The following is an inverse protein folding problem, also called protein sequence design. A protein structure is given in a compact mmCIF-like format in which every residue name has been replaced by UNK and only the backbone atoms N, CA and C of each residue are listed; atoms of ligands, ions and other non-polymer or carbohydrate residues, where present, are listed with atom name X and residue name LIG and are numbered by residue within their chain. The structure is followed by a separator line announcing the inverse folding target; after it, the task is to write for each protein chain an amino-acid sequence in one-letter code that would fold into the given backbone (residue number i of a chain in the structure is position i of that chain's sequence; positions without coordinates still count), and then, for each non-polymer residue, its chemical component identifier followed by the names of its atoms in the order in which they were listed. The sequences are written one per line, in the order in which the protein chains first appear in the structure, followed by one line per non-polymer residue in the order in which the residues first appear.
data_IF_750061452884
#
_entry.id   IF_750061452884
#
_cell.length_a   1.000
_cell.length_b   1.000
_cell.length_c   1.000
_cell.angle_alpha   90.00
_cell.angle_beta   90.00
_cell.angle_gamma   90.00
#
_symmetry.space_group_name_H-M   'P 1'
#
loop_
_entity.id
_entity.type
_entity.pdbx_description
1 polymer ?
#
# COMPACT_ATOMS: atom_id res chain seq x y z
N UNK A 1 13.54 -2.71 -5.54
CA UNK A 1 12.75 -3.89 -5.22
C UNK A 1 13.09 -5.16 -5.41
N UNK A 2 12.97 -6.89 -4.63
CA UNK A 2 13.14 -7.92 -5.39
C UNK A 2 11.78 -8.14 -5.85
N UNK A 3 11.98 -9.08 -7.36
CA UNK A 3 11.40 -10.01 -7.85
C UNK A 3 11.66 -11.05 -7.48
N UNK A 4 10.17 -12.07 -7.30
CA UNK A 4 10.34 -13.35 -6.81
C UNK A 4 8.99 -13.92 -8.08
N UNK A 5 9.60 -14.93 -7.87
CA UNK A 5 8.13 -15.79 -8.58
C UNK A 5 7.92 -16.95 -7.90
N UNK A 6 6.57 -17.12 -7.67
CA UNK A 6 6.05 -18.69 -6.80
C UNK A 6 4.97 -18.77 -7.43
N UNK A 7 4.59 -20.67 -7.83
CA UNK A 7 3.87 -21.29 -8.45
C UNK A 7 3.04 -20.55 -9.85
N UNK A 8 4.48 -19.99 -10.63
CA UNK A 8 4.55 -19.44 -11.40
C UNK A 8 3.56 -17.36 -11.92
N UNK A 9 3.32 -17.14 -10.73
CA UNK A 9 3.33 -16.06 -9.94
C UNK A 9 4.22 -14.98 -9.95
N UNK A 10 4.46 -13.84 -10.07
CA UNK A 10 5.34 -12.94 -9.86
C UNK A 10 4.72 -11.97 -9.37
N UNK A 11 5.75 -11.92 -8.23
CA UNK A 11 5.78 -10.70 -6.84
C UNK A 11 6.90 -9.95 -6.62
N UNK A 12 6.08 -9.00 -6.23
CA UNK A 12 7.42 -7.74 -5.93
C UNK A 12 7.26 -8.11 -3.53
N UNK A 13 8.31 -7.69 -3.00
CA UNK A 13 8.84 -7.19 -2.09
C UNK A 13 9.96 -6.64 -1.56
N UNK A 14 9.83 -6.26 -0.66
CA UNK A 14 11.25 -5.30 0.29
C UNK A 14 12.22 -6.43 0.81
N UNK A 15 13.36 -6.27 0.72
CA UNK A 15 14.09 -7.04 1.08
C UNK A 15 15.06 -7.11 2.81
N UNK A 16 14.96 -5.56 2.82
CA UNK A 16 15.32 -4.88 4.27
C UNK A 16 13.91 -5.64 4.94
N UNK A 17 12.54 -5.39 4.60
CA UNK A 17 11.70 -6.47 5.93
C UNK A 17 12.06 -7.54 5.69
N UNK A 18 12.24 -8.24 4.85
CA UNK A 18 12.48 -9.64 4.71
C UNK A 18 13.36 -10.42 5.46
N UNK A 19 14.44 -9.70 5.23
CA UNK A 19 15.86 -9.79 6.23
C UNK A 19 15.41 -10.02 7.51
N UNK A 20 14.17 -9.77 8.35
CA UNK A 20 13.68 -9.51 9.50
C UNK A 20 13.19 -11.06 10.40
N UNK A 21 13.29 -11.60 9.53
CA UNK A 21 12.17 -12.63 9.25
C UNK A 21 10.69 -12.72 10.28
N UNK A 22 10.39 -11.62 10.33
CA UNK A 22 9.41 -11.33 11.51
C UNK A 22 8.04 -11.59 10.90
N UNK A 23 7.93 -11.47 9.14
CA UNK A 23 6.72 -11.16 8.38
C UNK A 23 7.15 -11.82 7.04
N UNK A 24 6.04 -12.19 6.06
CA UNK A 24 5.79 -12.63 5.38
C UNK A 24 4.93 -11.74 4.94
N UNK A 25 5.60 -10.96 3.33
CA UNK A 25 5.09 -10.09 2.65
C UNK A 25 5.27 -10.01 1.12
N UNK A 26 3.96 -9.48 0.28
CA UNK A 26 4.29 -9.13 -1.13
C UNK A 26 3.70 -8.39 -1.51
N UNK A 27 3.70 -7.72 -2.72
CA UNK A 27 2.80 -7.15 -3.49
C UNK A 27 2.83 -7.82 -5.31
N UNK A 28 1.61 -7.77 -5.14
CA UNK A 28 1.19 -8.62 -6.43
C UNK A 28 1.81 -8.19 -7.53
N UNK A 29 2.67 -8.39 -9.00
CA UNK A 29 2.27 -7.79 -10.16
C UNK A 29 0.74 -8.09 -10.68
N UNK A 30 0.81 -7.88 -12.34
CA UNK A 30 -0.21 -8.17 -12.96
C UNK A 30 -0.15 -9.96 -14.06
N UNK A 31 1.24 -10.28 -13.11
CA UNK A 31 1.76 -11.34 -14.01
C UNK A 31 1.48 -12.69 -13.34
N UNK A 32 1.16 -13.81 -13.90
CA UNK A 32 1.33 -15.12 -13.50
C UNK A 32 -0.28 -15.54 -12.76
N UNK A 33 -1.41 -14.77 -13.05
CA UNK A 33 -3.13 -15.18 -12.46
C UNK A 33 -3.85 -15.84 -13.92
N UNK A 34 -5.22 -15.63 -13.74
CA UNK A 34 -5.94 -16.21 -14.72
C UNK A 34 -6.99 -15.81 -15.40
N UNK A 35 -7.02 -14.32 -14.81
CA UNK A 35 -8.30 -13.47 -15.08
C UNK A 35 -7.83 -12.85 -17.05
N UNK A 36 -8.58 -12.50 -17.74
CA UNK A 36 -8.61 -12.51 -19.21
C UNK A 36 -8.61 -10.56 -19.33
N UNK A 37 -8.47 -10.61 -20.82
CA UNK A 37 -9.21 -8.77 -21.18
C UNK A 37 -8.16 -7.70 -20.53
N UNK A 38 -8.43 -6.47 -20.34
CA UNK A 38 -8.27 -6.05 -19.27
C UNK A 38 -8.10 -6.18 -18.16
N UNK A 39 -8.08 -7.35 -17.47
CA UNK A 39 -7.99 -7.97 -15.55
C UNK A 39 -6.82 -8.92 -16.18
N UNK A 40 -6.15 -9.15 -17.28
CA UNK A 40 -4.93 -9.89 -17.50
C UNK A 40 -3.72 -9.70 -16.66
N UNK A 41 -3.46 -10.47 -16.24
CA UNK A 41 -3.76 -11.80 -15.85
C UNK A 41 -4.11 -12.19 -14.07
N UNK A 42 -3.34 -10.82 -13.22
CA UNK A 42 -3.44 -11.31 -11.74
C UNK A 42 -4.52 -10.12 -11.06
N UNK A 43 -5.71 -10.07 -11.29
CA UNK A 43 -6.87 -9.09 -11.29
C UNK A 43 -6.95 -10.08 -9.13
N UNK A 44 -7.24 -8.80 -8.26
CA UNK A 44 -7.07 -9.31 -7.23
C UNK A 44 -8.57 -8.53 -6.90
N UNK A 45 -9.17 -8.11 -8.01
CA UNK A 45 -10.67 -7.31 -7.52
C UNK A 45 -12.12 -8.20 -8.15
N UNK A 46 -12.69 -8.35 -6.76
CA UNK A 46 -14.20 -9.00 -7.03
C UNK A 46 -14.91 -7.89 -7.66
N UNK A 47 -14.96 -6.77 -7.65
CA UNK A 47 -15.81 -5.18 -8.02
C UNK A 47 -15.54 -5.08 -9.45
N UNK A 48 -14.31 -5.37 -10.33
CA UNK A 48 -14.13 -4.82 -11.16
C UNK A 48 -14.29 -5.77 -12.63
N UNK A 49 -15.65 -6.57 -12.17
CA UNK A 49 -16.42 -6.93 -13.25
C UNK A 49 -15.69 -8.21 -13.98
N UNK A 50 -14.70 -9.25 -12.80
CA UNK A 50 -14.03 -10.52 -13.53
C UNK A 50 -15.17 -11.62 -13.01
N UNK A 51 -14.88 -12.48 -13.34
CA UNK A 51 -15.38 -14.07 -12.89
C UNK A 51 -14.84 -13.99 -11.76
N UNK A 52 -15.91 -14.45 -10.51
CA UNK A 52 -15.38 -14.84 -9.08
C UNK A 52 -14.50 -16.14 -9.22
N UNK A 53 -14.33 -16.93 -10.07
CA UNK A 53 -13.48 -18.39 -10.11
C UNK A 53 -11.92 -17.74 -10.53
N UNK A 54 -12.12 -17.02 -11.15
CA UNK A 54 -10.33 -16.13 -12.08
C UNK A 54 -9.93 -15.79 -10.55
N UNK A 55 -10.83 -15.25 -9.89
CA UNK A 55 -10.47 -13.85 -8.82
C UNK A 55 -9.43 -14.88 -7.66
N UNK A 56 -10.74 -15.86 -7.81
CA UNK A 56 -10.68 -16.73 -6.17
C UNK A 56 -8.97 -17.65 -6.38
N UNK A 57 -8.74 -18.04 -7.33
CA UNK A 57 -7.58 -19.13 -7.95
C UNK A 57 -5.99 -17.79 -7.47
N UNK A 58 -6.30 -16.76 -8.24
CA UNK A 58 -5.37 -15.66 -8.15
C UNK A 58 -5.23 -15.44 -6.61
N UNK A 59 -5.96 -15.60 -5.82
CA UNK A 59 -5.56 -15.59 -4.45
C UNK A 59 -5.29 -16.42 -4.08
N UNK A 60 -5.89 -18.05 -4.79
CA UNK A 60 -4.92 -19.22 -4.19
C UNK A 60 -3.71 -19.28 -3.95
N UNK A 61 -3.30 -18.81 -5.65
CA UNK A 61 -1.73 -18.38 -6.11
C UNK A 61 -1.14 -17.55 -5.22
N UNK A 62 -1.72 -16.49 -4.42
CA UNK A 62 -1.15 -15.72 -3.86
C UNK A 62 -1.50 -16.33 -2.17
N UNK A 63 -2.33 -17.08 -1.71
CA UNK A 63 -2.32 -17.92 -0.41
C UNK A 63 -1.23 -19.09 -0.71
N UNK A 64 -0.71 -19.48 -1.31
CA UNK A 64 0.36 -20.28 -1.59
C UNK A 64 1.59 -19.77 -1.44
N UNK A 65 1.79 -18.84 -2.26
CA UNK A 65 2.87 -17.87 -2.44
C UNK A 65 3.19 -17.23 -0.87
N UNK A 66 2.60 -16.82 -0.23
CA UNK A 66 2.54 -16.70 1.31
C UNK A 66 2.68 -17.40 2.46
N UNK A 67 2.60 -18.76 1.83
CA UNK A 67 2.49 -20.07 2.68
C UNK A 67 1.03 -19.99 3.80
N UNK A 68 0.00 -19.68 3.43
CA UNK A 68 -1.44 -19.17 4.09
C UNK A 68 -2.37 -19.66 3.59
N UNK A 69 -3.30 -19.91 4.45
CA UNK A 69 -4.81 -20.07 3.73
C UNK A 69 -5.57 -18.91 3.37
N UNK A 70 -6.70 -19.14 2.38
CA UNK A 70 -7.47 -17.84 2.22
C UNK A 70 -8.27 -17.59 3.07
N UNK A 71 -8.87 -18.25 4.34
CA UNK A 71 -9.36 -18.08 5.54
C UNK A 71 -8.99 -17.02 6.45
N UNK A 72 -7.32 -16.93 6.12
CA UNK A 72 -6.25 -15.86 6.68
C UNK A 72 -6.39 -14.41 6.57
N UNK A 73 -7.05 -14.24 5.17
CA UNK A 73 -7.34 -13.24 4.50
C UNK A 73 -8.27 -11.81 5.31
N UNK A 74 -7.53 -10.64 5.36
CA UNK A 74 -8.62 -9.81 6.07
C UNK A 74 -8.36 -8.66 4.68
N UNK A 75 -9.57 -8.20 4.10
CA UNK A 75 -9.18 -6.53 3.40
C UNK A 75 -9.86 -5.75 4.09
N UNK A 76 -9.19 -4.66 3.55
CA UNK A 76 -9.51 -3.17 3.67
C UNK A 76 -10.76 -2.87 2.98
N UNK A 77 -11.60 -1.61 3.66
CA UNK A 77 -12.64 -1.01 2.57
C UNK A 77 -12.57 0.18 2.04
N UNK A 78 -11.28 0.17 1.20
CA UNK A 78 -10.59 1.88 0.84
C UNK A 78 -11.79 2.57 0.12
N UNK A 79 -11.94 3.52 0.83
CA UNK A 79 -12.26 4.80 0.66
C UNK A 79 -12.03 6.18 0.53
N UNK A 80 -10.41 6.00 0.11
CA UNK A 80 -9.11 7.11 0.32
C UNK A 80 -9.90 7.67 2.02
N UNK A 81 -10.23 7.54 2.90
CA UNK A 81 -10.30 7.91 4.06
C UNK A 81 -8.75 7.65 4.32
N UNK A 82 -8.84 8.03 5.95
CA UNK A 82 -7.37 7.85 6.68
C UNK A 82 -7.87 7.01 8.26
N UNK A 83 -8.97 6.34 8.17
CA UNK A 83 -9.55 5.21 8.64
C UNK A 83 -8.57 4.01 9.38
N UNK A 84 -8.29 3.13 10.23
CA UNK A 84 -7.36 2.53 10.64
C UNK A 84 -8.00 1.41 11.53
N UNK A 85 -8.17 0.05 11.10
CA UNK A 85 -8.92 -1.13 11.72
C UNK A 85 -7.81 -2.06 12.40
N UNK A 86 -7.73 -1.70 14.10
CA UNK A 86 -7.25 -3.33 14.54
C UNK A 86 -7.71 -4.33 13.97
N UNK A 87 -7.14 -5.20 13.35
CA UNK A 87 -7.50 -6.62 13.34
C UNK A 87 -7.24 -7.96 13.83
N UNK A 88 -8.04 -8.46 14.57
CA UNK A 88 -7.97 -9.91 15.27
C UNK A 88 -8.26 -11.24 14.59
N UNK A 89 -8.53 -12.12 14.83
CA UNK A 89 -8.75 -13.31 14.37
C UNK A 89 -9.79 -13.34 14.06
N UNK A 90 -10.98 -12.66 15.03
CA UNK A 90 -12.20 -12.73 14.73
C UNK A 90 -12.50 -11.99 12.95
N UNK A 91 -11.58 -11.26 11.95
CA UNK A 91 -11.73 -10.81 10.96
C UNK A 91 -11.10 -11.96 9.79
N UNK A 92 -11.09 -13.03 10.43
CA UNK A 92 -10.02 -13.93 9.57
C UNK A 92 -11.29 -13.92 8.28
N UNK A 93 -11.00 -14.12 7.16
CA UNK A 93 -11.81 -14.32 6.04
C UNK A 93 -12.73 -12.68 5.11
N UNK A 94 -13.11 -11.70 5.99
CA UNK A 94 -13.75 -10.83 5.69
C UNK A 94 -13.31 -10.05 4.58
N UNK A 95 -14.08 -9.81 3.41
CA UNK A 95 -13.86 -9.52 2.27
C UNK A 95 -13.59 -10.40 1.19
N UNK A 96 -13.45 -11.57 1.23
CA UNK A 96 -12.83 -13.16 0.39
C UNK A 96 -13.81 -14.12 0.99
N UNK A 97 -13.98 -15.05 2.07
CA UNK A 97 -14.66 -15.98 2.30
C UNK A 97 -16.05 -15.44 3.13
N UNK A 98 -16.10 -14.30 3.73
CA UNK A 98 -17.29 -13.63 4.26
C UNK A 98 -17.37 -11.97 3.96
N UNK A 99 -18.63 -11.59 3.94
CA UNK A 99 -18.46 -10.36 3.87
C UNK A 99 -18.09 -9.37 5.20
N UNK A 100 -17.33 -8.23 4.76
CA UNK A 100 -17.22 -6.92 5.51
C UNK A 100 -18.01 -6.67 6.45
N UNK A 101 -18.24 -6.50 7.81
CA UNK A 101 -19.06 -5.41 8.71
C UNK A 101 -18.47 -3.95 8.85
N UNK A 102 -17.47 -3.97 8.23
CA UNK A 102 -16.83 -2.42 8.28
C UNK A 102 -16.73 -1.68 7.19
N UNK A 103 -17.04 -0.52 7.06
CA UNK A 103 -16.65 0.13 5.73
C UNK A 103 -15.69 1.38 5.85
N UNK A 104 -15.22 2.38 4.90
CA UNK A 104 -14.20 3.58 5.08
C UNK A 104 -12.91 2.75 5.74
N UNK A 105 -11.79 1.64 5.72
CA UNK A 105 -11.29 1.47 6.44
C UNK A 105 -9.49 0.99 5.44
N UNK A 106 -9.24 1.97 5.09
CA UNK A 106 -7.94 2.74 4.29
C UNK A 106 -6.60 2.12 5.09
N UNK A 107 -6.41 1.46 6.12
CA UNK A 107 -5.19 1.51 7.05
C UNK A 107 -5.99 0.01 8.01
N UNK A 108 -5.24 -1.06 8.10
CA UNK A 108 -4.82 -1.83 8.93
C UNK A 108 -3.84 -2.15 10.06
N UNK A 109 -4.04 -2.80 11.05
CA UNK A 109 -2.89 -3.09 12.36
C UNK A 109 -3.08 -4.34 12.49
N UNK A 110 -2.36 -4.83 13.20
CA UNK A 110 -2.28 -6.32 14.13
C UNK A 110 -1.03 -6.69 14.61
N UNK A 111 -0.88 -7.47 15.63
CA UNK A 111 0.05 -7.88 16.53
C UNK A 111 -0.17 -9.86 16.47
N UNK A 112 -1.57 -9.91 15.74
CA UNK A 112 -2.02 -11.21 15.38
C UNK A 112 -1.08 -11.74 14.65
N UNK A 113 -0.27 -13.16 14.95
CA UNK A 113 0.32 -14.10 13.44
C UNK A 113 -0.60 -14.97 13.08
N UNK A 114 -0.66 -14.98 11.74
CA UNK A 114 -0.97 -15.79 10.65
C UNK A 114 -2.35 -15.02 9.90
N UNK A 115 -2.58 -13.99 10.68
CA UNK A 115 -3.41 -12.69 10.05
C UNK A 115 -2.55 -11.90 8.63
N UNK A 116 -3.43 -12.47 7.36
CA UNK A 116 -3.12 -11.40 6.23
C UNK A 116 -3.89 -10.11 6.08
N UNK A 117 -3.15 -9.13 6.22
CA UNK A 117 -3.81 -8.19 6.01
C UNK A 117 -3.59 -7.74 4.22
N UNK A 118 -5.04 -7.50 3.58
CA UNK A 118 -4.60 -7.26 2.40
C UNK A 118 -5.30 -5.60 1.87
N UNK A 119 -4.51 -4.37 1.52
CA UNK A 119 -5.15 -3.58 0.46
C UNK A 119 -4.68 -3.57 -0.55
N UNK A 120 -5.08 -2.71 -1.57
CA UNK A 120 -5.48 -2.92 -3.09
C UNK A 120 -5.24 -1.50 -3.84
N UNK A 121 -4.58 -2.27 -4.84
CA UNK A 121 -3.88 -0.46 -5.50
C UNK A 121 -4.04 -0.72 -7.60
N UNK A 122 -4.01 0.31 -7.63
CA UNK A 122 -3.65 0.65 -8.66
C UNK A 122 -3.15 2.41 -9.29
N UNK A 123 -2.15 2.50 -8.62
CA UNK A 123 -1.54 4.35 -8.63
C UNK A 123 -1.78 4.83 -7.07
N UNK A 124 -2.28 4.63 -6.23
CA UNK A 124 -2.55 5.17 -5.47
C UNK A 124 -0.64 4.05 -4.48
N UNK A 125 -0.51 4.45 -2.98
CA UNK A 125 0.96 4.22 -2.37
C UNK A 125 0.75 2.82 -1.85
N UNK A 126 0.82 2.18 -1.91
CA UNK A 126 1.02 1.26 -0.43
C UNK A 126 2.06 1.27 0.50
N UNK A 127 1.98 1.56 2.09
CA UNK A 127 2.60 1.77 2.85
C UNK A 127 2.41 0.53 3.93
N UNK A 128 3.25 -0.47 3.80
CA UNK A 128 3.53 -1.11 4.48
C UNK A 128 4.60 -0.74 6.11
N UNK A 129 4.09 -1.00 7.63
CA UNK A 129 4.61 -1.09 8.29
C UNK A 129 4.72 -2.32 9.42
N UNK A 130 6.57 -2.45 9.61
CA UNK A 130 7.00 -3.65 10.46
C UNK A 130 6.80 -3.07 11.79
N UNK A 131 6.95 -3.54 12.61
CA UNK A 131 7.26 -3.54 14.14
C UNK A 131 8.05 -4.75 14.50
N UNK A 132 9.47 -4.85 14.41
CA UNK A 132 9.86 -6.55 14.98
C UNK A 132 10.48 -6.17 16.45
N UNK A 133 9.86 -5.57 17.17
CA UNK A 133 10.22 -5.61 18.44
C UNK A 133 9.23 -6.15 19.42
N UNK A 134 8.11 -5.58 18.25
CA UNK A 134 6.68 -5.39 18.99
C UNK A 134 5.73 -6.62 18.46
N UNK A 135 6.65 -6.87 17.00
CA UNK A 135 6.05 -8.29 16.14
C UNK A 135 4.45 -7.77 16.43
N UNK A 136 4.68 -6.22 15.69
CA UNK A 136 3.45 -5.53 15.09
C UNK A 136 3.20 -5.16 13.59
N UNK A 137 2.36 -5.35 13.08
CA UNK A 137 2.27 -4.94 11.52
C UNK A 137 1.26 -3.91 10.94
N UNK A 138 1.29 -3.46 10.29
CA UNK A 138 0.13 -2.11 9.77
C UNK A 138 0.53 -2.24 8.14
N UNK A 139 -0.60 -1.73 7.06
CA UNK A 139 -0.85 -1.93 5.93
C UNK A 139 -1.88 -0.57 5.61
N UNK A 140 -1.12 0.00 5.10
CA UNK A 140 -1.96 1.38 4.76
C UNK A 140 -2.48 1.26 3.07
N UNK A 141 -3.14 2.00 2.82
CA UNK A 141 -4.04 2.34 1.54
C UNK A 141 -3.97 4.56 1.24
N UNK A 142 -2.52 4.59 0.60
CA UNK A 142 -2.43 6.28 0.72
C UNK A 142 -2.58 6.43 -0.94
N UNK A 143 -3.68 6.82 -1.45
CA UNK A 143 -3.77 7.33 -2.57
C UNK A 143 -3.33 9.35 -1.86
N UNK A 144 -3.74 10.38 -2.92
CA UNK A 144 -3.47 11.75 -2.89
C UNK A 144 -4.21 12.03 -1.51
N UNK A 145 -5.71 11.57 -1.24
CA UNK A 145 -6.58 12.20 -0.15
C UNK A 145 -6.06 11.69 0.77
N UNK A 146 -5.63 10.04 0.79
CA UNK A 146 -5.16 9.90 2.26
C UNK A 146 -3.41 10.13 2.68
N UNK A 147 -2.50 10.64 1.97
CA UNK A 147 -1.19 11.60 1.90
C UNK A 147 -1.52 12.52 2.74
N UNK A 148 -2.15 13.35 1.82
CA UNK A 148 -2.83 14.78 2.74
C UNK A 148 -3.36 14.26 3.99
N UNK A 149 -3.94 13.54 4.07
CA UNK A 149 -4.51 13.27 5.72
C UNK A 149 -3.65 12.63 6.58
N UNK A 150 -1.62 12.51 6.37
CA UNK A 150 -1.09 12.23 6.91
C UNK A 150 -1.35 10.24 7.19
N UNK A 151 -1.38 9.60 6.46
CA UNK A 151 -1.68 8.03 6.77
C UNK A 151 -0.89 7.69 7.27
N UNK A 152 0.19 7.84 6.76
CA UNK A 152 1.87 7.34 7.09
C UNK A 152 1.61 7.20 8.83
N UNK A 153 1.99 8.61 9.05
CA UNK A 153 1.75 9.26 10.49
C UNK A 153 0.55 7.99 11.27
N UNK A 154 -0.69 8.34 10.79
CA UNK A 154 -1.54 8.17 11.81
C UNK A 154 -1.20 6.34 12.06
N UNK A 155 -1.31 5.30 10.81
CA UNK A 155 -1.12 4.11 10.86
C UNK A 155 0.21 3.79 12.36
N UNK A 156 1.47 4.78 12.25
CA UNK A 156 2.08 4.67 13.03
C UNK A 156 1.43 4.89 14.17
N UNK A 157 1.08 6.03 15.03
CA UNK A 157 0.55 6.15 15.82
C UNK A 157 -1.19 5.53 16.65
N UNK A 158 -1.24 4.77 15.64
CA UNK A 158 -2.16 3.89 15.28
C UNK A 158 -1.60 1.79 16.29
N UNK A 159 -0.40 1.66 15.58
CA UNK A 159 0.84 1.03 16.31
C UNK A 159 1.06 1.73 17.25
N UNK A 160 1.67 2.18 17.83
CA UNK A 160 2.34 2.88 19.23
C UNK A 160 0.74 2.90 20.17
N UNK A 161 -0.37 3.42 19.89
CA UNK A 161 -1.18 3.04 20.61
C UNK A 161 -1.93 1.46 21.06
N UNK A 162 -1.97 1.00 19.93
CA UNK A 162 -2.37 -0.59 20.48
C UNK A 162 -1.12 -1.85 20.53
N UNK A 163 0.03 -1.26 20.71
CA UNK A 163 0.77 -1.94 20.89
C UNK A 163 2.19 -1.68 21.11
N UNK A 164 2.33 -0.41 21.59
CA UNK A 164 3.20 -0.05 22.39
C UNK A 164 4.27 0.87 21.31
N UNK A 165 4.23 0.43 19.90
CA UNK A 165 5.31 0.38 19.50
C UNK A 165 5.98 1.75 18.88
N UNK A 166 7.65 1.50 18.96
CA UNK A 166 8.30 3.25 18.77
C UNK A 166 8.59 3.34 17.47
N UNK A 167 8.12 4.48 16.94
CA UNK A 167 8.49 4.87 15.71
C UNK A 167 9.91 4.67 15.08
N UNK A 168 11.14 4.72 16.41
CA UNK A 168 12.59 4.26 15.37
C UNK A 168 12.78 2.91 15.49
N UNK A 169 11.79 1.85 16.07
CA UNK A 169 11.46 0.70 15.85
C UNK A 169 11.27 0.08 14.54
N UNK A 170 10.22 0.92 13.94
CA UNK A 170 9.26 0.56 12.68
C UNK A 170 10.58 0.76 11.44
N UNK A 171 10.25 -0.27 10.62
CA UNK A 171 10.51 -0.45 9.25
C UNK A 171 9.60 -0.37 8.40
N UNK A 172 9.42 0.77 7.44
CA UNK A 172 8.45 1.33 6.59
C UNK A 172 8.72 0.45 5.15
N UNK A 173 7.57 0.42 4.35
CA UNK A 173 7.93 0.15 3.00
C UNK A 173 7.25 1.02 2.45
N UNK A 174 7.46 1.60 1.09
CA UNK A 174 6.75 2.91 0.33
C UNK A 174 6.55 2.19 -1.11
N UNK A 175 5.08 1.43 -1.14
CA UNK A 175 5.49 0.37 -2.23
C UNK A 175 5.47 1.12 -3.98
N UNK A 176 5.16 0.33 -4.97
CA UNK A 176 4.86 0.57 -6.25
C UNK A 176 3.42 1.16 -6.77
N UNK A 177 4.03 2.41 -7.14
CA UNK A 177 2.69 3.47 -7.18
C UNK A 177 3.10 4.52 -8.53
N UNK A 178 1.78 5.26 -8.80
CA UNK A 178 2.63 6.31 -9.67
C UNK A 178 3.75 7.11 -9.16
N UNK A 179 4.40 7.53 -10.09
CA UNK A 179 5.82 8.06 -10.09
C UNK A 179 4.99 9.75 -9.87
N UNK A 180 5.77 10.63 -9.90
CA UNK A 180 5.76 12.19 -10.00
C UNK A 180 5.67 12.09 -11.82
N UNK A 181 6.46 11.58 -12.68
CA UNK A 181 7.07 12.43 -14.32
C UNK A 181 5.09 11.54 -14.43
N UNK A 182 4.67 11.34 -13.75
CA UNK A 182 2.85 10.23 -14.80
C UNK A 182 1.74 11.15 -13.85
N UNK A 183 2.12 11.78 -12.47
CA UNK A 183 1.07 12.23 -11.68
C UNK A 183 0.82 13.40 -11.51
N UNK A 184 0.07 13.93 -12.90
CA UNK A 184 -0.46 15.72 -12.95
C UNK A 184 -1.60 15.50 -12.70
N UNK A 185 -1.84 16.38 -11.57
CA UNK A 185 -2.73 17.11 -10.40
C UNK A 185 -3.26 18.53 -10.68
N UNK A 186 -4.47 18.48 -10.27
CA UNK A 186 -5.22 20.19 -10.31
C UNK A 186 -4.40 21.09 -9.34
N UNK A 187 -4.62 22.37 -9.44
CA UNK A 187 -4.35 23.22 -8.51
C UNK A 187 -4.79 23.02 -6.88
N UNK A 188 -5.97 22.82 -6.95
CA UNK A 188 -6.85 22.37 -5.74
C UNK A 188 -6.01 21.48 -4.90
N UNK A 189 -5.50 20.28 -5.37
CA UNK A 189 -4.73 19.40 -4.75
C UNK A 189 -3.21 19.76 -4.54
N UNK A 190 -3.03 20.31 -5.16
CA UNK A 190 -1.27 20.86 -5.15
C UNK A 190 -1.29 22.14 -4.13
N UNK A 191 -2.73 22.93 -4.02
CA UNK A 191 -2.60 23.77 -2.69
C UNK A 191 -2.83 22.75 -1.54
N UNK A 192 -3.44 21.94 -1.67
CA UNK A 192 -3.56 20.75 -0.19
C UNK A 192 -2.00 20.42 0.18
N UNK A 193 -1.10 20.17 -0.61
CA UNK A 193 0.32 19.61 -0.25
C UNK A 193 0.77 20.91 0.21
N UNK A 194 0.43 22.07 -0.26
CA UNK A 194 1.46 23.06 0.02
C UNK A 194 0.96 23.75 1.21
N UNK A 195 0.06 23.74 1.84
CA UNK A 195 -0.52 24.23 3.26
C UNK A 195 -0.37 22.82 4.13
N UNK A 196 0.04 21.58 3.73
CA UNK A 196 0.64 20.73 4.50
C UNK A 196 2.22 20.53 4.85
N UNK A 197 3.03 21.11 3.52
CA UNK A 197 4.18 20.93 3.66
C UNK A 197 5.01 22.69 4.32
N UNK A 198 3.99 23.10 4.52
CA UNK A 198 4.60 24.40 4.81
C UNK A 198 5.17 24.86 5.97
N UNK A 199 4.97 23.97 7.07
CA UNK A 199 5.38 24.02 8.46
C UNK A 199 5.64 22.82 8.98
N UNK A 200 4.86 22.01 8.94
CA UNK A 200 5.10 21.12 10.38
C UNK A 200 6.23 19.73 9.53
N UNK A 201 5.76 19.53 8.44
CA UNK A 201 6.63 18.32 7.85
C UNK A 201 8.18 19.31 7.53
N UNK A 202 8.02 20.33 7.12
CA UNK A 202 9.66 21.27 6.44
C UNK A 202 10.26 21.33 7.89
N UNK A 203 9.88 21.23 9.22
CA UNK A 203 10.40 21.63 10.61
C UNK A 203 10.88 20.26 10.91
N UNK A 204 9.85 19.01 10.58
CA UNK A 204 10.74 17.88 11.05
C UNK A 204 11.26 17.48 10.43
N UNK A 205 11.64 17.47 9.14
CA UNK A 205 12.13 16.76 8.32
C UNK A 205 13.41 17.12 7.14
N UNK A 206 12.97 18.77 6.95
CA UNK A 206 13.73 19.28 6.48
C UNK A 206 13.14 19.14 5.01
N UNK A 207 12.18 18.08 4.50
CA UNK A 207 11.76 18.23 3.12
C UNK A 207 10.89 19.40 2.69
N UNK A 208 10.58 20.36 1.64
CA UNK A 208 9.97 21.24 1.37
C UNK A 208 9.27 20.74 0.05
N UNK A 209 8.08 22.07 -0.17
CA UNK A 209 7.28 21.76 -0.96
C UNK A 209 7.74 21.34 -2.64
N UNK A 210 8.67 22.33 -3.09
CA UNK A 210 9.68 21.85 -3.84
C UNK A 210 10.12 20.75 -4.23
N UNK A 211 10.47 19.84 -3.34
CA UNK A 211 11.12 18.29 -3.32
C UNK A 211 9.32 17.54 -3.90
N UNK A 212 8.59 17.63 -3.56
CA UNK A 212 7.14 16.84 -3.80
C UNK A 212 6.42 17.32 -4.91
N UNK A 213 6.57 18.60 -5.62
CA UNK A 213 5.54 19.56 -6.08
C UNK A 213 6.23 20.25 -7.33
N UNK A 214 6.24 20.28 -8.50
CA UNK A 214 6.04 21.02 -9.79
C UNK A 214 5.63 21.04 -10.11
N UNK A 215 5.07 22.92 -10.69
CA UNK A 215 4.64 23.62 -11.16
C UNK A 215 4.53 23.39 -12.78
N UNK A 216 3.81 23.35 -13.77
CA UNK A 216 3.67 23.01 -15.19
C UNK A 216 3.54 23.80 -15.86
N UNK A 217 3.08 24.81 -15.01
CA UNK A 217 1.59 25.94 -15.66
C UNK A 217 0.40 25.54 -16.01
N UNK A 218 -0.83 26.38 -16.33
CA UNK A 218 -1.88 26.36 -16.90
C UNK A 218 -2.81 24.98 -15.23
N UNK A 219 -2.10 25.81 -14.27
CA UNK A 219 -2.63 25.08 -13.20
C UNK A 219 -2.63 23.65 -13.00
N UNK A 220 -1.53 22.97 -13.85
CA UNK A 220 -1.45 21.66 -13.48
C UNK A 220 0.31 21.82 -12.67
N UNK A 221 0.08 20.87 -12.08
CA UNK A 221 1.18 19.99 -11.30
C UNK A 221 1.80 18.85 -11.58
N UNK A 222 3.20 18.64 -11.64
CA UNK A 222 3.56 17.33 -10.72
C UNK A 222 3.74 16.83 -9.95
N UNK A 223 2.78 15.59 -8.81
CA UNK A 223 2.79 15.37 -7.41
C UNK A 223 3.61 14.48 -6.90
N UNK A 224 4.58 13.93 -6.27
CA UNK A 224 5.34 13.19 -6.06
C UNK A 224 4.91 12.87 -4.21
N UNK A 225 4.04 11.54 -4.83
CA UNK A 225 3.77 10.94 -3.69
C UNK A 225 4.18 9.80 -2.72
N UNK A 226 5.73 9.85 -3.40
CA UNK A 226 6.81 8.60 -3.08
C UNK A 226 7.36 9.32 -2.09
N UNK A 227 8.07 10.92 -2.44
CA UNK A 227 8.47 11.83 -1.75
C UNK A 227 7.74 12.16 -0.29
N UNK A 228 6.53 12.51 -0.61
CA UNK A 228 5.26 12.70 0.39
C UNK A 228 5.41 12.01 1.63
N UNK A 229 5.22 10.42 1.17
CA UNK A 229 4.70 9.60 1.98
C UNK A 229 6.28 9.24 2.92
N UNK A 230 7.37 9.45 2.17
CA UNK A 230 8.58 9.49 2.85
C UNK A 230 8.73 10.63 3.90
N UNK A 231 8.31 11.75 3.74
CA UNK A 231 9.00 12.63 4.24
C UNK A 231 7.70 12.74 5.47
N UNK A 232 6.17 11.93 5.17
CA UNK A 232 5.60 12.24 6.43
C UNK A 232 5.91 10.57 7.27
N UNK A 233 6.64 9.67 7.10
CA UNK A 233 7.14 8.49 7.73
C UNK A 233 8.25 9.36 8.89
N UNK A 234 8.94 9.80 7.87
CA UNK A 234 9.79 10.54 9.01
C UNK A 234 9.66 11.61 9.89
N UNK A 235 8.54 12.48 9.62
CA UNK A 235 7.67 13.12 10.64
C UNK A 235 6.98 12.46 11.91
N UNK A 236 6.68 11.24 11.20
CA UNK A 236 6.33 10.42 12.45
C UNK A 236 7.19 9.90 13.60
N UNK A 237 9.05 10.29 13.27
CA UNK A 237 9.65 9.53 13.92
C UNK A 237 10.34 8.50 13.27
N UNK A 238 9.87 7.57 12.38
CA UNK A 238 10.72 6.88 11.57
C UNK A 238 12.04 7.12 11.56
N UNK A 239 13.07 6.53 11.51
CA UNK A 239 14.61 6.56 11.15
C UNK A 239 14.70 6.15 9.50
N UNK A 240 15.54 7.10 8.60
CA UNK A 240 15.45 7.35 7.66
C UNK A 240 16.28 5.87 7.12
N UNK A 241 17.26 5.51 8.13
CA UNK A 241 17.83 3.86 7.22
C UNK A 241 16.69 2.96 7.34
N UNK A 242 15.87 3.18 8.12
CA UNK A 242 13.82 2.16 8.19
C UNK A 242 12.89 2.46 7.09
N UNK A 243 13.23 3.18 6.14
CA UNK A 243 12.39 3.77 5.20
C UNK A 243 13.04 3.22 3.84
N UNK A 244 12.15 2.13 2.93
CA UNK A 244 12.55 1.24 1.61
C UNK A 244 11.25 2.22 0.89
N UNK A 245 12.09 2.93 -0.13
CA UNK A 245 11.15 3.85 -1.14
C UNK A 245 11.39 3.26 -2.38
N UNK A 246 10.12 2.68 -3.22
CA UNK A 246 9.97 2.22 -4.31
C UNK A 246 10.84 3.09 -5.70
N UNK A 247 10.72 2.11 -6.58
CA UNK A 247 11.83 2.82 -7.78
C UNK A 247 10.66 2.29 -8.82
N UNK A 248 9.75 1.48 -8.81
CA UNK A 248 8.72 1.30 -9.69
C UNK A 248 7.38 2.29 -10.18
N UNK A 249 6.92 2.44 -11.04
CA UNK A 249 6.42 2.82 -11.41
C UNK A 249 5.09 2.30 -12.39
N UNK A 250 3.70 2.00 -11.39
CA UNK A 250 2.74 1.41 -12.03
C UNK A 250 2.40 2.00 -13.56
N UNK A 251 2.32 3.03 -13.65
CA UNK A 251 1.97 4.01 -15.32
C UNK A 251 2.63 4.29 -16.72
N UNK A 252 4.04 3.91 -15.51
CA UNK A 252 5.53 3.79 -16.52
C UNK A 252 5.53 2.16 -17.04
N UNK A 253 4.61 0.75 -16.04
CA UNK A 253 5.32 -0.73 -16.58
C UNK A 253 3.53 -1.00 -16.41
N UNK A 254 2.34 -0.58 -17.24
CA UNK A 254 1.47 -1.33 -17.53
C UNK A 254 1.69 -2.14 -17.87
N UNK A 255 2.12 -2.86 -18.71
CA UNK A 255 2.09 -5.01 -19.03
C UNK A 255 2.79 -5.12 -17.52
N UNK A 256 3.32 -4.57 -16.77
CA UNK A 256 3.52 -5.27 -15.45
C UNK A 256 2.81 -5.27 -13.97
N UNK A 257 2.43 -4.26 -14.05
CA UNK A 257 1.52 -3.77 -13.26
C UNK A 257 0.16 -2.69 -13.78
N UNK A 258 -0.95 -2.97 -12.82
CA UNK A 258 -2.04 -2.35 -13.65
C UNK A 258 -2.19 -1.02 -12.78
N UNK A 259 -2.59 -0.24 -13.42
CA UNK A 259 -2.74 1.68 -13.53
C UNK A 259 -3.75 1.62 -14.18
N UNK A 260 -4.71 2.79 -13.24
CA UNK A 260 -5.99 3.27 -13.64
C UNK A 260 -5.28 4.42 -14.86
N UNK A 261 -4.67 5.23 -14.33
CA UNK A 261 -3.92 6.50 -14.84
C UNK A 261 -3.63 6.09 -16.46
N UNK A 262 -2.68 4.53 -16.79
CA UNK A 262 -2.51 4.34 -17.83
C UNK A 262 -3.05 3.61 -18.32
N UNK A 263 -4.25 3.06 -18.37
CA UNK A 263 -5.37 2.76 -18.56
C UNK A 263 -6.77 2.75 -19.31
N UNK A 264 -6.97 4.28 -18.83
CA UNK A 264 -8.60 5.19 -18.43
C UNK A 264 -9.46 4.26 -17.48
N UNK A 265 -9.07 3.51 -16.93
CA UNK A 265 -10.12 3.06 -15.46
C UNK A 265 -10.04 1.54 -16.18
N UNK A 266 -9.67 1.15 -17.09
CA UNK A 266 -9.92 -0.32 -17.54
C UNK A 266 -8.73 -1.28 -17.27
N UNK A 267 -8.80 -1.76 -15.92
CA UNK A 267 -7.84 -2.53 -15.17
C UNK A 267 -8.24 -3.15 -14.25
N UNK A 268 -7.80 -4.33 -13.75
CA UNK A 268 -7.78 -4.97 -12.45
C UNK A 268 -7.21 -3.84 -11.41
N UNK A 269 -7.31 -4.73 -10.19
CA UNK A 269 -6.56 -4.28 -9.09
C UNK A 269 -5.23 -5.06 -8.88
N UNK A 270 -3.94 -4.63 -8.02
CA UNK A 270 -3.10 -4.81 -7.54
C UNK A 270 -3.09 -5.03 -5.97
N UNK A 271 -2.47 -6.16 -5.48
CA UNK A 271 -2.92 -5.94 -3.79
C UNK A 271 -1.19 -6.15 -3.44
N UNK A 272 -1.46 -5.43 -1.67
CA UNK A 272 -0.03 -5.48 -0.96
C UNK A 272 -0.99 -6.49 -0.08
N UNK A 273 -0.12 -7.30 0.50
CA UNK A 273 -0.42 -8.43 1.84
C UNK A 273 0.85 -8.66 2.70
N UNK A 274 0.44 -8.82 3.98
CA UNK A 274 1.69 -9.15 4.91
C UNK A 274 1.11 -9.76 6.42
N UNK A 275 1.98 -10.72 6.54
CA UNK A 275 1.38 -11.81 7.48
C UNK A 275 2.61 -11.82 8.72
N UNK A 276 2.12 -11.86 9.65
CA UNK A 276 3.04 -11.82 10.94
C UNK A 276 3.49 -13.16 11.18
N UNK A 277 4.78 -13.70 11.35
CA UNK A 277 4.90 -15.06 11.57
C UNK A 277 4.42 -15.95 12.64
#
# INVERSE_FOLDING_TARGET
MAQTVKGGAEFLSFPEIEKTGVVRHLMSTRLGGVSEGDLWSMNVSYSRGDRKENVDENYRRIAEALGCGMEDFVFSDQTHTTNIRHVTGEDRGKGILRPRDYTDVDGMITDEPGIVLSTFYADCVPLLFVDPVKKAVGLSHSGWKGTAGCMGRKTVEAMQEAFGSRPEDILAGIGPSICRDCYEVSKDVAEVFQALFAEDIMRKTGVGIREILEEKGNEKYQLDLWKANEAICLSAGISPEHISVTDVCTCCNPTYLFSHRASNGRRGNLGMFVVLN
#
